data_IF_278965755125
#
_entry.id   IF_278965755125
#
_cell.length_a   1.000
_cell.length_b   1.000
_cell.length_c   1.000
_cell.angle_alpha   90.00
_cell.angle_beta   90.00
_cell.angle_gamma   90.00
#
_symmetry.space_group_name_H-M   'P 1'
#
loop_
_entity.id
_entity.type
_entity.pdbx_description
1 polymer ?
#
# COMPACT_ATOMS: atom_id res chain seq x y z
N UNK A 1 64.50 37.48 -82.13
CA UNK A 1 63.85 37.23 -83.86
C UNK A 1 63.72 36.35 -83.95
N UNK A 2 62.56 35.87 -84.01
CA UNK A 2 61.99 35.02 -84.98
C UNK A 2 62.38 33.54 -85.63
N UNK A 3 60.77 32.64 -85.69
CA UNK A 3 60.64 31.53 -86.24
C UNK A 3 61.19 30.29 -86.06
N UNK A 4 60.85 29.45 -86.96
CA UNK A 4 59.22 29.33 -86.82
C UNK A 4 59.30 27.34 -87.64
N UNK A 5 58.06 26.64 -87.08
CA UNK A 5 57.15 25.93 -87.88
C UNK A 5 58.05 24.46 -88.20
N UNK A 6 57.25 23.36 -88.18
CA UNK A 6 57.03 22.59 -88.81
C UNK A 6 56.49 21.45 -88.10
N UNK A 7 54.94 21.46 -88.66
CA UNK A 7 54.21 20.34 -89.18
C UNK A 7 54.59 19.24 -89.89
N UNK A 8 53.97 18.15 -90.06
CA UNK A 8 52.41 17.84 -90.15
C UNK A 8 52.22 16.17 -89.64
N UNK A 9 51.12 15.26 -90.49
CA UNK A 9 50.05 15.00 -90.12
C UNK A 9 49.48 13.58 -89.94
N UNK A 10 47.89 13.37 -89.56
CA UNK A 10 47.50 12.48 -89.69
C UNK A 10 47.47 11.32 -88.52
N UNK A 11 46.18 10.40 -88.08
CA UNK A 11 44.73 10.46 -88.65
C UNK A 11 44.48 9.89 -87.35
N UNK A 12 42.83 9.56 -87.65
CA UNK A 12 42.20 9.14 -87.06
C UNK A 12 41.67 8.02 -85.91
N UNK A 13 41.46 7.70 -84.60
CA UNK A 13 41.36 6.91 -83.71
C UNK A 13 39.70 7.05 -82.78
N UNK A 14 38.85 6.87 -83.55
CA UNK A 14 37.52 6.53 -82.83
C UNK A 14 37.68 6.20 -81.09
N UNK A 15 37.23 7.00 -81.09
CA UNK A 15 36.59 6.73 -78.81
C UNK A 15 35.00 6.42 -79.09
N UNK A 16 34.98 5.36 -78.36
CA UNK A 16 33.14 4.83 -78.27
C UNK A 16 32.80 5.28 -77.44
N UNK A 17 31.59 5.86 -77.81
CA UNK A 17 30.67 6.13 -76.30
C UNK A 17 30.41 5.84 -75.25
N UNK A 18 31.10 6.65 -74.00
CA UNK A 18 30.91 5.54 -72.17
C UNK A 18 29.29 7.20 -72.01
N UNK A 19 28.92 6.56 -71.53
CA UNK A 19 26.82 6.89 -71.23
C UNK A 19 27.23 8.17 -70.39
N UNK A 20 26.40 9.08 -70.73
CA UNK A 20 25.69 10.39 -69.75
C UNK A 20 25.77 9.64 -68.79
N UNK A 21 26.59 9.77 -67.66
CA UNK A 21 26.70 9.80 -66.56
C UNK A 21 25.67 11.24 -65.95
N UNK A 22 24.67 11.27 -65.88
CA UNK A 22 23.96 12.61 -64.77
C UNK A 22 24.75 12.72 -64.16
N UNK A 23 26.12 13.72 -64.10
CA UNK A 23 26.08 14.45 -62.96
C UNK A 23 25.25 15.02 -62.37
N UNK A 24 24.28 14.10 -61.04
CA UNK A 24 23.67 15.34 -60.34
C UNK A 24 24.44 16.09 -59.02
N UNK A 25 24.01 17.67 -59.21
CA UNK A 25 24.28 18.25 -58.73
C UNK A 25 24.74 18.00 -56.98
N UNK A 26 25.08 17.37 -56.38
CA UNK A 26 25.12 17.01 -55.41
C UNK A 26 26.65 18.19 -54.79
N UNK A 27 26.61 19.05 -54.78
CA UNK A 27 27.29 20.14 -53.81
C UNK A 27 27.16 19.15 -52.00
N UNK A 28 28.05 17.77 -51.92
CA UNK A 28 28.08 17.71 -50.71
C UNK A 28 28.58 18.80 -49.88
N UNK A 29 28.00 19.58 -49.16
CA UNK A 29 28.40 20.61 -48.27
C UNK A 29 28.90 19.85 -47.19
N UNK A 30 29.78 19.54 -46.80
CA UNK A 30 30.46 19.12 -45.77
C UNK A 30 29.87 20.01 -44.63
N UNK A 31 29.56 20.42 -43.82
CA UNK A 31 28.98 21.58 -43.53
C UNK A 31 30.06 20.43 -42.17
N UNK A 32 30.27 21.14 -41.08
CA UNK A 32 30.91 20.81 -40.40
C UNK A 32 30.29 20.18 -38.84
N UNK A 33 29.33 18.93 -39.13
CA UNK A 33 28.30 18.64 -38.24
C UNK A 33 28.79 17.72 -37.08
N UNK A 34 30.42 17.69 -37.27
CA UNK A 34 30.92 17.39 -36.34
C UNK A 34 30.98 17.84 -35.05
N UNK A 35 30.78 18.95 -34.48
CA UNK A 35 30.94 19.49 -33.42
C UNK A 35 29.60 19.30 -32.50
N UNK A 36 28.20 19.68 -32.77
CA UNK A 36 26.95 19.41 -32.32
C UNK A 36 26.69 18.15 -31.73
N UNK A 37 27.29 17.11 -32.65
CA UNK A 37 27.17 15.39 -32.02
C UNK A 37 27.99 15.56 -30.93
N UNK A 38 28.91 15.83 -31.31
CA UNK A 38 30.43 15.72 -29.67
C UNK A 38 29.71 16.48 -28.87
N UNK A 39 28.98 17.50 -28.91
CA UNK A 39 28.40 18.48 -27.52
C UNK A 39 27.34 17.63 -26.82
N UNK A 40 26.66 17.44 -27.88
CA UNK A 40 25.21 16.30 -27.18
C UNK A 40 25.74 15.30 -26.49
N UNK A 41 26.91 14.31 -26.72
CA UNK A 41 27.12 13.43 -26.29
C UNK A 41 27.88 13.85 -25.09
N UNK A 42 28.90 14.82 -24.74
CA UNK A 42 29.26 15.30 -23.86
C UNK A 42 28.34 15.64 -22.78
N UNK A 43 27.18 16.51 -22.84
CA UNK A 43 25.68 17.18 -22.16
C UNK A 43 25.47 15.67 -21.72
N UNK A 44 25.11 14.88 -22.97
CA UNK A 44 23.90 13.52 -22.15
C UNK A 44 24.82 12.94 -20.93
N UNK A 45 26.08 12.35 -21.19
CA UNK A 45 27.15 12.09 -20.33
C UNK A 45 27.18 12.68 -18.85
N UNK A 46 27.07 14.17 -19.02
CA UNK A 46 26.97 14.91 -17.44
C UNK A 46 25.52 14.66 -17.10
N UNK A 47 24.54 14.91 -18.03
CA UNK A 47 23.32 15.16 -17.53
C UNK A 47 22.64 14.12 -17.17
N UNK A 48 22.37 12.89 -17.30
CA UNK A 48 22.40 11.34 -17.51
C UNK A 48 22.59 11.22 -15.28
N UNK A 49 23.89 11.30 -15.23
CA UNK A 49 23.74 10.73 -13.79
C UNK A 49 23.03 11.64 -12.71
N UNK A 50 22.88 13.28 -13.35
CA UNK A 50 22.07 14.15 -12.53
C UNK A 50 20.52 13.79 -12.42
N UNK A 51 20.18 13.65 -13.52
CA UNK A 51 18.81 13.18 -13.56
C UNK A 51 18.24 11.85 -12.74
N UNK A 52 19.54 11.04 -13.49
CA UNK A 52 19.46 9.14 -12.68
C UNK A 52 19.46 9.10 -11.13
N UNK A 53 20.61 10.06 -10.30
CA UNK A 53 20.33 9.71 -9.08
C UNK A 53 19.08 9.98 -8.15
N UNK A 54 18.30 10.92 -8.77
CA UNK A 54 17.11 11.14 -7.78
C UNK A 54 15.79 10.14 -8.37
N UNK A 55 15.58 9.95 -9.85
CA UNK A 55 15.05 8.78 -10.57
C UNK A 55 15.24 7.54 -9.59
N UNK A 56 16.55 6.91 -9.30
CA UNK A 56 16.78 5.74 -8.41
C UNK A 56 16.74 5.52 -7.41
N UNK A 57 16.51 6.95 -6.62
CA UNK A 57 16.00 7.04 -5.46
C UNK A 57 14.47 7.07 -5.11
N UNK A 58 13.92 7.71 -5.87
CA UNK A 58 12.34 7.97 -5.87
C UNK A 58 12.25 6.34 -6.23
N UNK A 59 12.68 5.61 -6.81
CA UNK A 59 12.12 4.22 -7.60
C UNK A 59 12.54 3.16 -6.25
N UNK A 60 13.37 3.56 -5.75
CA UNK A 60 13.86 2.52 -4.21
C UNK A 60 12.76 2.90 -3.50
N UNK A 61 12.32 4.35 -3.32
CA UNK A 61 11.40 4.32 -2.25
C UNK A 61 9.78 3.83 -2.51
N UNK A 62 9.67 3.77 -3.80
CA UNK A 62 8.72 3.44 -4.01
C UNK A 62 8.70 2.19 -4.01
N UNK A 63 9.26 1.31 -4.39
CA UNK A 63 9.04 -0.19 -4.07
C UNK A 63 9.18 -0.72 -2.69
N UNK A 64 9.98 0.17 -2.09
CA UNK A 64 9.90 0.02 -0.56
C UNK A 64 8.29 0.23 0.20
N UNK A 65 8.08 1.08 0.12
CA UNK A 65 6.79 1.50 0.01
C UNK A 65 5.57 0.51 -0.30
N UNK A 66 6.06 0.03 -1.58
CA UNK A 66 4.93 -1.29 -1.82
C UNK A 66 5.02 -2.22 -0.93
N UNK A 67 6.13 -2.26 -0.91
CA UNK A 67 6.53 -3.60 0.15
C UNK A 67 5.95 -3.78 1.30
N UNK A 68 5.95 -2.27 1.60
CA UNK A 68 5.45 -2.02 3.26
C UNK A 68 3.66 -1.95 3.59
N UNK A 69 3.67 -1.23 2.11
CA UNK A 69 1.58 -1.53 2.04
C UNK A 69 1.38 -3.07 2.44
N UNK A 70 1.87 -3.90 1.18
CA UNK A 70 1.99 -5.09 0.90
C UNK A 70 1.95 -5.68 2.88
N UNK A 71 3.50 -5.61 2.93
CA UNK A 71 3.41 -6.05 4.82
C UNK A 71 2.19 -5.87 5.44
N UNK A 72 1.67 -4.52 5.16
CA UNK A 72 0.26 -4.05 6.57
C UNK A 72 -1.02 -4.31 5.83
N UNK A 73 -1.03 -4.92 4.20
CA UNK A 73 -2.07 -5.58 3.60
C UNK A 73 -2.37 -6.44 4.88
N UNK A 74 -1.62 -7.85 4.50
CA UNK A 74 -1.39 -8.79 4.83
C UNK A 74 -1.83 -9.20 6.46
N UNK A 75 -1.55 -7.84 7.33
CA UNK A 75 -1.62 -7.97 8.83
C UNK A 75 -2.52 -7.78 8.98
N UNK A 76 -3.44 -6.86 8.15
CA UNK A 76 -5.04 -6.36 8.24
C UNK A 76 -5.57 -7.73 7.71
N UNK A 77 -5.57 -7.80 6.73
CA UNK A 77 -6.11 -9.22 6.27
C UNK A 77 -5.96 -10.70 7.28
N UNK A 78 -5.01 -10.97 7.89
CA UNK A 78 -4.77 -11.39 9.09
C UNK A 78 -6.11 -10.93 10.10
N UNK A 79 -5.79 -9.83 10.71
CA UNK A 79 -6.67 -9.35 11.54
C UNK A 79 -7.85 -9.41 11.33
N UNK A 80 -8.58 -9.34 9.69
CA UNK A 80 -9.91 -9.52 9.91
C UNK A 80 -10.63 -10.11 9.38
N UNK A 81 -9.64 -11.81 9.33
CA UNK A 81 -9.49 -13.22 9.56
C UNK A 81 -9.81 -14.00 10.60
N UNK A 82 -8.83 -12.92 11.68
CA UNK A 82 -8.53 -13.50 12.95
C UNK A 82 -10.35 -12.71 14.01
N UNK A 83 -10.48 -11.45 13.61
CA UNK A 83 -11.92 -11.50 14.24
C UNK A 83 -13.23 -11.77 13.38
N UNK A 84 -13.05 -12.44 12.04
CA UNK A 84 -14.28 -12.90 11.75
C UNK A 84 -14.47 -14.90 12.23
N UNK A 85 -13.70 -15.01 12.85
CA UNK A 85 -13.41 -16.56 13.54
C UNK A 85 -13.61 -16.35 15.05
N UNK A 86 -13.64 -15.01 15.63
CA UNK A 86 -13.29 -14.40 17.16
C UNK A 86 -14.78 -14.41 17.48
N UNK A 87 -15.51 -13.82 16.21
CA UNK A 87 -17.00 -13.54 16.58
C UNK A 87 -18.14 -14.61 16.70
N UNK A 88 -17.41 -15.75 16.75
CA UNK A 88 -18.06 -17.17 17.27
C UNK A 88 -18.31 -17.74 18.29
N UNK A 89 -17.47 -17.05 19.35
CA UNK A 89 -17.44 -17.44 20.66
C UNK A 89 -17.69 -16.09 21.91
N UNK A 90 -18.48 -16.27 22.66
CA UNK A 90 -18.75 -15.01 23.52
C UNK A 90 -18.30 -15.90 24.85
N UNK A 91 -17.15 -15.45 25.36
CA UNK A 91 -16.99 -15.54 26.80
C UNK A 91 -15.46 -15.22 27.27
N UNK A 92 -14.39 -15.10 26.49
CA UNK A 92 -13.09 -15.46 27.29
C UNK A 92 -11.53 -14.13 26.52
N UNK A 93 -11.60 -14.17 25.68
CA UNK A 93 -10.93 -13.40 24.66
C UNK A 93 -10.89 -11.90 24.92
N UNK A 94 -11.58 -11.04 25.57
CA UNK A 94 -11.40 -9.74 25.71
C UNK A 94 -10.51 -8.94 26.00
N UNK A 95 -9.48 -9.87 27.18
CA UNK A 95 -8.03 -9.30 27.71
C UNK A 95 -6.89 -9.34 26.28
N UNK A 96 -7.32 -10.59 25.09
CA UNK A 96 -6.21 -10.78 24.36
C UNK A 96 -6.13 -9.93 23.60
N UNK A 97 -7.46 -8.72 22.81
CA UNK A 97 -7.83 -8.13 22.43
C UNK A 97 -7.15 -6.57 23.05
N UNK A 98 -7.24 -6.80 23.86
CA UNK A 98 -6.91 -4.72 24.44
C UNK A 98 -5.35 -5.00 24.37
N UNK A 99 -4.56 -6.04 25.27
CA UNK A 99 -3.38 -6.39 24.68
C UNK A 99 -2.57 -5.91 23.48
N UNK A 100 -3.37 -6.67 22.65
CA UNK A 100 -2.94 -5.95 21.48
C UNK A 100 -3.07 -4.83 20.43
N UNK A 101 -4.42 -4.20 21.23
CA UNK A 101 -3.80 -2.51 20.67
C UNK A 101 -3.57 -1.80 21.43
N UNK A 102 -3.36 -2.31 23.16
CA UNK A 102 -1.79 -1.89 23.80
C UNK A 102 -0.45 -1.82 22.83
N UNK A 103 0.11 -2.45 22.19
CA UNK A 103 1.20 -3.16 21.78
C UNK A 103 1.21 -2.23 20.84
N UNK A 104 0.08 -2.41 19.48
CA UNK A 104 -0.26 -1.59 18.01
C UNK A 104 0.00 -0.17 18.56
N UNK A 105 -0.86 0.57 19.93
CA UNK A 105 -0.17 2.34 20.11
C UNK A 105 1.06 2.39 20.54
N UNK A 106 1.72 1.51 21.23
CA UNK A 106 3.25 1.62 21.74
C UNK A 106 4.01 1.39 20.30
N UNK A 107 3.60 0.39 19.36
CA UNK A 107 4.23 0.79 18.05
C UNK A 107 4.22 1.63 17.10
N UNK A 108 2.98 2.53 17.27
CA UNK A 108 3.08 3.64 16.27
C UNK A 108 3.16 4.58 16.77
N UNK A 109 3.27 4.56 18.43
CA UNK A 109 4.47 6.00 19.16
C UNK A 109 5.73 6.03 18.83
N UNK A 110 6.40 4.82 18.98
CA UNK A 110 8.07 4.42 18.40
C UNK A 110 8.06 4.98 16.83
N UNK A 111 7.11 4.43 16.32
CA UNK A 111 7.77 4.88 14.83
C UNK A 111 6.98 6.35 14.81
N UNK A 112 6.10 7.15 15.46
CA UNK A 112 6.12 8.70 15.36
C UNK A 112 7.27 9.43 15.76
N UNK A 113 8.02 8.57 17.20
CA UNK A 113 9.32 9.32 17.24
C UNK A 113 10.94 9.29 16.88
N UNK A 114 10.28 8.15 15.71
CA UNK A 114 11.03 7.84 14.56
C UNK A 114 11.35 8.83 13.23
N UNK A 115 10.08 9.07 13.17
CA UNK A 115 9.59 10.61 11.86
C UNK A 115 10.00 11.82 12.56
N UNK A 116 9.74 11.80 14.26
CA UNK A 116 10.13 12.99 14.56
C UNK A 116 12.13 13.26 14.67
N UNK A 117 12.50 12.06 15.15
CA UNK A 117 13.82 12.45 15.12
C UNK A 117 14.65 12.53 13.48
N UNK A 118 14.13 12.10 12.88
CA UNK A 118 14.12 12.00 11.26
C UNK A 118 14.15 13.26 10.75
N UNK A 119 13.29 14.30 10.70
CA UNK A 119 12.78 15.54 10.72
C UNK A 119 13.54 16.64 10.88
N UNK A 120 14.40 15.91 12.52
CA UNK A 120 14.85 17.02 13.23
C UNK A 120 16.31 16.33 12.84
N UNK A 121 16.85 15.61 12.08
CA UNK A 121 18.25 15.29 11.40
C UNK A 121 18.03 16.19 10.15
N UNK A 122 16.90 16.51 9.16
CA UNK A 122 16.74 16.78 8.08
C UNK A 122 16.91 18.55 8.61
N UNK A 123 16.45 18.86 8.91
CA UNK A 123 15.90 19.97 9.41
C UNK A 123 17.54 20.56 10.15
N UNK A 124 18.80 20.03 10.78
CA UNK A 124 19.79 20.11 10.90
C UNK A 124 20.61 20.31 9.64
N UNK A 125 20.55 19.03 8.56
CA UNK A 125 21.67 18.89 7.64
C UNK A 125 20.91 20.18 6.81
N UNK A 126 19.95 20.83 6.85
CA UNK A 126 19.38 22.11 5.51
C UNK A 126 20.16 23.02 6.48
N UNK A 127 19.80 23.29 7.67
CA UNK A 127 20.56 24.38 8.16
C UNK A 127 22.08 24.23 8.20
N UNK A 128 23.17 23.79 8.16
CA UNK A 128 24.37 23.29 8.16
C UNK A 128 25.03 22.96 6.98
N UNK A 129 23.74 23.09 5.56
CA UNK A 129 23.83 23.00 4.43
C UNK A 129 24.13 24.77 4.09
N UNK A 130 22.67 25.44 4.92
CA UNK A 130 22.83 26.93 4.48
C UNK A 130 23.90 27.64 4.88
N UNK A 131 24.60 27.24 5.92
CA UNK A 131 25.75 28.12 6.47
C UNK A 131 26.93 28.03 5.68
N UNK A 132 26.85 26.29 4.68
CA UNK A 132 27.82 26.49 4.38
C UNK A 132 27.77 27.09 2.39
N UNK A 133 26.72 27.53 2.00
CA UNK A 133 26.06 28.27 1.01
C UNK A 133 26.74 29.56 1.48
N UNK A 134 26.29 30.09 2.77
CA UNK A 134 27.23 31.81 3.19
C UNK A 134 28.18 31.55 3.33
N UNK A 135 29.03 30.85 3.68
CA UNK A 135 30.60 30.97 3.81
C UNK A 135 31.34 31.06 2.18
N UNK A 136 30.51 30.15 1.54
CA UNK A 136 31.44 29.89 0.11
C UNK A 136 30.93 31.51 -0.44
N UNK A 137 29.80 31.97 -0.48
CA UNK A 137 29.96 33.52 -1.09
C UNK A 137 30.65 34.59 -0.32
N UNK A 138 30.97 34.20 1.16
CA UNK A 138 31.60 35.02 1.20
C UNK A 138 33.38 34.71 1.04
N UNK A 139 33.82 33.44 0.84
CA UNK A 139 35.06 33.52 0.03
C UNK A 139 35.05 33.95 -1.29
N UNK A 140 33.96 33.82 -1.92
CA UNK A 140 34.39 34.29 -2.92
C UNK A 140 33.99 35.69 -3.36
N UNK A 141 33.29 36.68 -1.98
CA UNK A 141 33.28 38.11 -2.72
C UNK A 141 34.93 38.19 -2.24
N UNK A 142 35.52 37.51 -1.24
CA UNK A 142 37.20 37.72 -0.93
C UNK A 142 38.09 37.91 -1.79
N UNK A 143 37.78 36.21 -2.84
CA UNK A 143 38.62 36.32 -4.03
C UNK A 143 38.09 36.94 -5.20
N UNK A 144 37.07 37.72 -5.49
CA UNK A 144 36.65 38.65 -6.02
C UNK A 144 36.96 39.82 -5.59
N UNK A 145 37.31 40.47 -4.67
CA UNK A 145 38.19 41.55 -4.25
C UNK A 145 39.52 41.52 -4.27
N UNK A 146 40.08 40.40 -4.35
CA UNK A 146 41.90 40.48 -4.51
C UNK A 146 42.21 40.16 -5.93
N UNK A 147 41.15 39.72 -6.94
CA UNK A 147 41.48 39.81 -8.24
C UNK A 147 40.91 40.92 -9.35
N UNK A 148 40.35 41.97 -8.47
CA UNK A 148 40.60 43.18 -9.16
C UNK A 148 40.91 44.24 -8.90
N UNK A 149 42.15 44.12 -7.82
CA UNK A 149 43.43 44.73 -7.35
C UNK A 149 44.69 45.03 -8.50
N UNK A 150 44.55 44.34 -9.45
CA UNK A 150 45.82 44.23 -10.21
C UNK A 150 45.32 44.33 -11.88
N UNK A 151 45.82 45.46 -12.42
CA UNK A 151 45.95 45.67 -13.78
C UNK A 151 44.99 45.05 -15.16
N UNK A 152 44.55 45.28 -15.82
CA UNK A 152 43.77 44.23 -16.46
C UNK A 152 44.33 43.42 -17.48
N UNK A 153 44.27 42.42 -17.33
CA UNK A 153 44.72 41.17 -18.12
C UNK A 153 43.90 40.60 -18.90
N UNK A 154 43.88 40.54 -19.92
CA UNK A 154 43.18 39.88 -21.26
C UNK A 154 42.57 38.47 -20.99
N UNK A 155 43.28 37.67 -19.69
CA UNK A 155 42.72 36.77 -18.97
C UNK A 155 41.77 36.98 -18.06
N UNK A 156 41.75 38.09 -17.41
CA UNK A 156 40.76 38.43 -16.42
C UNK A 156 39.15 39.45 -17.26
N UNK A 157 39.38 39.30 -18.76
CA UNK A 157 38.34 39.43 -19.48
C UNK A 157 37.15 38.61 -19.84
N UNK A 158 37.79 37.72 -19.87
CA UNK A 158 37.60 36.06 -20.63
C UNK A 158 36.66 35.58 -19.01
N UNK A 159 37.69 35.45 -18.04
CA UNK A 159 37.20 35.32 -16.42
C UNK A 159 35.80 35.61 -16.54
N UNK A 160 35.99 37.11 -16.45
CA UNK A 160 34.41 38.18 -16.46
C UNK A 160 33.32 37.40 -16.80
N UNK A 161 33.59 37.10 -18.28
CA UNK A 161 32.52 37.11 -19.12
C UNK A 161 32.20 35.14 -18.83
N UNK A 162 32.89 34.48 -18.49
CA UNK A 162 32.55 33.33 -17.57
C UNK A 162 32.05 33.19 -16.29
N UNK A 163 31.99 34.47 -15.53
CA UNK A 163 31.49 34.66 -14.45
C UNK A 163 29.98 35.37 -14.36
N UNK A 164 29.78 36.50 -15.90
CA UNK A 164 28.39 36.70 -16.31
C UNK A 164 27.38 35.48 -16.29
N UNK A 165 28.21 34.75 -17.59
CA UNK A 165 27.31 33.46 -17.94
C UNK A 165 27.29 32.41 -17.01
N UNK A 166 27.95 32.25 -15.63
CA UNK A 166 27.52 31.12 -14.72
C UNK A 166 26.51 32.05 -14.02
N UNK A 167 26.72 33.31 -13.58
CA UNK A 167 25.63 34.45 -12.65
C UNK A 167 23.98 34.10 -13.65
N UNK A 168 24.28 34.37 -14.83
CA UNK A 168 22.61 34.51 -15.32
C UNK A 168 22.30 32.96 -15.75
N UNK A 169 23.29 32.23 -15.32
CA UNK A 169 23.07 30.67 -15.36
C UNK A 169 22.56 30.38 -14.09
N UNK A 170 22.81 30.87 -13.39
CA UNK A 170 22.59 30.36 -11.68
C UNK A 170 21.14 31.53 -11.26
N UNK A 171 20.60 32.11 -12.26
CA UNK A 171 19.61 32.75 -11.98
C UNK A 171 18.71 31.85 -12.58
N UNK A 172 18.61 31.59 -13.95
CA UNK A 172 17.90 30.64 -14.61
C UNK A 172 17.41 29.67 -13.51
N UNK A 173 18.65 28.79 -13.06
CA UNK A 173 18.33 27.94 -12.11
C UNK A 173 17.98 28.27 -11.19
N UNK A 174 17.84 29.27 -10.29
CA UNK A 174 17.14 30.13 -9.33
C UNK A 174 15.32 29.81 -9.38
N UNK A 175 15.13 30.46 -10.72
CA UNK A 175 13.39 30.77 -11.46
C UNK A 175 13.50 29.43 -11.34
N UNK A 176 14.08 28.54 -12.16
CA UNK A 176 13.45 27.20 -12.44
C UNK A 176 13.41 25.99 -11.03
N UNK A 177 14.27 26.04 -9.78
CA UNK A 177 13.99 26.03 -8.87
C UNK A 177 12.49 26.56 -7.94
N UNK A 178 12.47 27.83 -8.31
CA UNK A 178 11.07 28.35 -8.04
C UNK A 178 10.42 28.06 -8.62
N UNK A 179 9.74 27.85 -9.94
CA UNK A 179 8.61 27.56 -10.39
C UNK A 179 8.44 26.18 -10.53
N UNK A 180 9.56 24.92 -10.47
CA UNK A 180 9.17 23.55 -9.59
C UNK A 180 8.65 23.61 -8.68
N UNK A 181 8.88 24.53 -7.45
CA UNK A 181 8.88 24.43 -5.77
C UNK A 181 7.21 24.95 -5.96
N UNK A 182 6.70 25.66 -6.61
CA UNK A 182 5.17 26.24 -6.67
C UNK A 182 4.48 25.14 -7.12
N UNK A 183 4.91 24.52 -8.13
CA UNK A 183 4.21 23.43 -8.61
C UNK A 183 4.33 22.32 -7.74
N UNK A 184 5.33 21.83 -7.39
CA UNK A 184 5.50 20.64 -5.75
C UNK A 184 4.63 21.47 -4.78
N UNK A 185 4.33 22.36 -4.07
CA UNK A 185 3.64 23.11 -3.50
C UNK A 185 1.80 22.76 -4.01
N UNK A 186 1.77 23.17 -5.10
CA UNK A 186 0.60 22.84 -4.95
C UNK A 186 -0.24 21.39 -5.73
N UNK A 187 0.53 20.71 -5.87
CA UNK A 187 0.36 18.95 -5.68
C UNK A 187 0.33 18.28 -4.08
N UNK A 188 0.93 19.13 -3.36
CA UNK A 188 0.82 18.97 -1.90
C UNK A 188 -0.60 19.21 -1.41
N UNK A 189 -0.53 20.42 -1.93
CA UNK A 189 -2.27 20.79 -1.55
C UNK A 189 -3.00 20.21 -2.01
N UNK A 190 -3.25 19.56 -3.11
CA UNK A 190 -4.34 18.58 -3.66
C UNK A 190 -4.10 17.38 -2.62
N UNK A 191 -3.41 16.53 -2.76
CA UNK A 191 -3.11 15.78 -2.00
C UNK A 191 -3.52 15.77 -0.86
N UNK A 192 -3.29 16.86 0.16
CA UNK A 192 -3.47 16.64 1.06
C UNK A 192 -5.04 16.94 1.28
N UNK A 193 -5.65 17.83 0.40
CA UNK A 193 -7.43 17.77 -0.02
C UNK A 193 -8.11 16.22 -0.09
N UNK A 194 -7.26 15.69 -1.17
CA UNK A 194 -8.30 14.44 -1.28
C UNK A 194 -7.82 13.54 0.23
N UNK A 195 -6.59 13.54 0.64
CA UNK A 195 -6.85 12.86 1.85
C UNK A 195 -7.89 13.02 2.79
N UNK A 196 -7.91 14.61 3.31
CA UNK A 196 -9.04 14.90 4.36
C UNK A 196 -10.35 14.09 3.59
N UNK A 197 -10.72 14.47 2.39
CA UNK A 197 -11.71 13.91 1.75
C UNK A 197 -12.15 12.28 2.18
N UNK A 198 -10.82 11.39 1.75
CA UNK A 198 -11.18 10.35 2.35
C UNK A 198 -11.19 9.75 3.19
N UNK A 199 -10.58 10.47 4.46
CA UNK A 199 -10.61 10.51 5.65
C UNK A 199 -12.18 10.84 6.42
N UNK A 200 -13.12 11.73 5.60
CA UNK A 200 -14.09 12.20 6.34
C UNK A 200 -15.09 10.79 5.64
N UNK A 201 -14.94 10.13 4.47
CA UNK A 201 -15.67 9.32 3.86
C UNK A 201 -15.10 7.88 4.88
N UNK A 202 -13.79 7.86 5.10
CA UNK A 202 -14.06 6.65 6.74
C UNK A 202 -14.40 6.74 7.64
N UNK A 203 -14.62 7.92 8.41
CA UNK A 203 -15.40 8.06 9.15
C UNK A 203 -16.73 8.02 8.66
N UNK A 204 -17.59 8.84 8.00
CA UNK A 204 -18.81 8.48 7.61
C UNK A 204 -19.16 6.64 7.01
N UNK A 205 -18.33 6.06 6.66
CA UNK A 205 -18.09 4.51 6.64
C UNK A 205 -18.44 3.74 7.83
N UNK A 206 -17.44 4.01 8.95
CA UNK A 206 -17.04 3.79 10.24
C UNK A 206 -18.49 3.72 10.86
N UNK A 207 -19.13 5.21 10.84
CA UNK A 207 -20.06 5.51 11.93
C UNK A 207 -21.47 4.67 10.87
N UNK A 208 -21.36 4.44 9.94
CA UNK A 208 -22.30 3.48 9.16
C UNK A 208 -21.97 2.03 9.47
N UNK A 209 -20.76 1.70 9.77
CA UNK A 209 -20.29 0.02 10.04
C UNK A 209 -20.90 -0.05 11.94
N UNK A 210 -20.34 0.81 12.11
CA UNK A 210 -20.98 0.73 13.46
C UNK A 210 -22.47 0.72 14.11
N UNK A 211 -23.18 2.16 13.55
CA UNK A 211 -24.75 1.72 13.28
C UNK A 211 -25.04 0.38 12.49
N UNK A 212 -25.03 -0.48 11.90
CA UNK A 212 -25.12 -1.24 11.39
C UNK A 212 -24.96 -2.43 12.73
N UNK A 213 -23.44 -2.12 13.57
CA UNK A 213 -23.49 -3.23 14.28
C UNK A 213 -24.07 -3.40 15.75
N UNK A 214 -24.39 -2.03 15.87
CA UNK A 214 -25.29 -1.29 16.98
C UNK A 214 -26.85 -1.53 17.02
N UNK A 215 -27.40 -1.81 15.74
CA UNK A 215 -28.90 -1.77 14.79
C UNK A 215 -29.37 -2.63 15.87
N UNK A 216 -30.96 -2.10 15.62
CA UNK A 216 -32.14 -3.00 16.29
C UNK A 216 -31.83 -4.61 15.68
N UNK A 217 -31.46 -4.50 14.62
CA UNK A 217 -31.59 -5.57 13.07
C UNK A 217 -30.25 -6.47 14.22
N UNK A 218 -29.36 -6.18 14.49
CA UNK A 218 -28.13 -7.28 15.37
C UNK A 218 -28.74 -7.40 16.64
N UNK A 219 -29.06 -6.81 17.33
CA UNK A 219 -30.27 -7.42 18.84
C UNK A 219 -31.20 -8.18 18.66
N UNK A 220 -32.01 -7.92 17.81
CA UNK A 220 -32.98 -9.18 17.01
C UNK A 220 -32.67 -10.84 16.84
N UNK A 221 -31.15 -10.37 15.99
CA UNK A 221 -30.30 -11.68 15.46
C UNK A 221 -29.95 -11.94 16.64
N UNK A 222 -29.01 -11.57 17.70
CA UNK A 222 -28.95 -12.29 18.71
C UNK A 222 -29.85 -12.23 20.21
N UNK A 223 -30.95 -11.85 19.81
CA UNK A 223 -32.33 -12.35 20.73
C UNK A 223 -32.47 -13.82 20.33
N UNK A 224 -33.04 -13.93 18.76
CA UNK A 224 -33.26 -15.32 17.98
C UNK A 224 -32.64 -16.34 18.24
N UNK A 225 -31.03 -15.99 18.36
CA UNK A 225 -29.82 -16.78 18.80
C UNK A 225 -29.92 -17.60 19.80
N UNK A 226 -30.31 -16.65 21.27
CA UNK A 226 -30.58 -16.78 22.53
C UNK A 226 -32.06 -17.61 22.86
N UNK A 227 -32.95 -17.50 21.74
CA UNK A 227 -34.08 -18.28 21.78
C UNK A 227 -34.28 -19.52 21.41
N UNK A 228 -33.22 -19.31 19.98
CA UNK A 228 -32.99 -20.82 19.34
C UNK A 228 -31.94 -21.74 20.33
N UNK A 229 -31.10 -21.26 21.20
CA UNK A 229 -30.08 -22.01 21.92
C UNK A 229 -31.15 -22.36 23.23
N UNK A 230 -32.28 -21.55 23.82
CA UNK A 230 -32.75 -21.58 24.75
C UNK A 230 -33.84 -23.13 24.56
N UNK A 231 -34.06 -22.98 22.94
CA UNK A 231 -35.35 -23.98 22.23
C UNK A 231 -34.33 -25.36 22.30
N UNK A 232 -33.26 -25.44 22.03
CA UNK A 232 -32.53 -26.51 21.55
C UNK A 232 -32.13 -27.11 23.00
N UNK A 233 -32.08 -26.28 24.23
CA UNK A 233 -31.84 -26.54 25.45
C UNK A 233 -32.66 -27.50 25.66
N UNK A 234 -34.29 -27.10 25.54
CA UNK A 234 -35.75 -27.76 25.91
C UNK A 234 -35.71 -28.56 24.92
N UNK A 235 -35.32 -28.95 24.36
CA UNK A 235 -35.29 -30.02 23.51
C UNK A 235 -34.46 -31.25 23.99
N UNK A 236 -33.16 -31.01 23.94
CA UNK A 236 -32.23 -31.74 24.97
C UNK A 236 -32.19 -32.70 26.26
N UNK A 237 -32.85 -31.85 26.96
CA UNK A 237 -33.73 -32.58 28.46
C UNK A 237 -34.87 -32.89 28.20
N UNK A 238 -36.22 -32.97 26.95
CA UNK A 238 -37.07 -33.63 26.43
C UNK A 238 -36.64 -34.99 26.20
N UNK A 239 -35.56 -34.99 25.34
CA UNK A 239 -34.92 -36.07 24.38
C UNK A 239 -34.26 -37.37 25.60
N UNK A 240 -33.65 -36.62 26.50
CA UNK A 240 -32.94 -37.33 27.93
C UNK A 240 -34.27 -37.85 28.52
N UNK A 241 -35.28 -37.16 28.93
CA UNK A 241 -36.05 -37.53 29.56
C UNK A 241 -37.34 -38.89 28.68
N UNK A 242 -36.95 -38.50 27.39
CA UNK A 242 -37.92 -39.51 26.44
C UNK A 242 -37.18 -41.04 26.38
N UNK A 243 -35.60 -40.80 26.77
CA UNK A 243 -35.01 -41.66 26.61
C UNK A 243 -34.69 -42.47 27.83
N UNK A 244 -35.12 -41.91 29.16
CA UNK A 244 -34.95 -42.66 30.06
C UNK A 244 -36.37 -43.10 30.03
N UNK A 245 -37.70 -42.91 29.76
CA UNK A 245 -39.06 -43.55 29.11
C UNK A 245 -39.01 -44.79 28.46
N UNK A 246 -38.38 -44.52 27.47
CA UNK A 246 -37.88 -45.68 26.90
C UNK A 246 -36.86 -46.57 27.14
N UNK A 247 -35.95 -46.51 28.39
CA UNK A 247 -35.27 -47.98 29.31
C UNK A 247 -36.29 -48.10 30.10
N UNK A 248 -37.21 -47.75 30.36
CA UNK A 248 -38.35 -47.99 31.58
C UNK A 248 -38.90 -48.49 30.73
N UNK A 249 -39.57 -48.44 29.71
CA UNK A 249 -40.53 -49.24 29.16
C UNK A 249 -39.89 -50.44 28.61
N UNK A 250 -38.46 -50.56 28.19
CA UNK A 250 -37.68 -51.74 27.42
C UNK A 250 -37.34 -52.89 29.02
N UNK A 251 -37.04 -52.15 29.79
CA UNK A 251 -37.21 -52.55 31.55
C UNK A 251 -37.99 -53.60 31.64
N UNK A 252 -39.32 -53.01 31.37
CA UNK A 252 -41.14 -53.48 32.25
C UNK A 252 -40.92 -54.58 31.22
N UNK A 253 -40.65 -54.40 29.83
CA UNK A 253 -40.88 -55.49 28.70
C UNK A 253 -39.89 -56.31 29.22
N UNK A 254 -38.75 -56.49 29.38
CA UNK A 254 -38.04 -57.35 29.80
C UNK A 254 -38.12 -58.09 31.10
N UNK A 255 -38.94 -57.23 32.24
CA UNK A 255 -39.43 -57.87 33.31
C UNK A 255 -40.97 -58.65 33.11
N UNK A 256 -41.28 -58.41 32.25
CA UNK A 256 -42.82 -58.88 32.20
C UNK A 256 -43.08 -59.82 31.14
N UNK A 257 -41.83 -60.59 30.85
CA UNK A 257 -40.98 -61.76 29.85
C UNK A 257 -42.26 -61.33 28.19
N UNK A 258 -41.15 -61.46 27.55
CA UNK A 258 -41.52 -61.26 26.25
C UNK A 258 -42.22 -62.16 25.51
N UNK A 259 -43.46 -62.65 25.95
CA UNK A 259 -44.65 -63.35 25.22
C UNK A 259 -45.20 -62.01 24.34
N UNK A 260 -44.58 -61.45 22.94
CA UNK A 260 -44.90 -60.98 21.79
C UNK A 260 -45.70 -61.66 21.39
N UNK A 261 -47.38 -61.97 21.97
CA UNK A 261 -48.55 -62.58 21.62
C UNK A 261 -49.22 -61.11 21.19
N UNK A 262 -49.87 -61.45 19.63
CA UNK A 262 -50.26 -60.74 18.42
C UNK A 262 -51.22 -59.61 19.35
N UNK A 263 -51.38 -58.33 19.71
CA UNK A 263 -52.46 -57.41 19.83
C UNK A 263 -52.41 -56.53 20.52
N UNK A 264 -51.35 -56.29 21.72
CA UNK A 264 -51.54 -54.96 22.49
C UNK A 264 -50.69 -54.39 21.98
N UNK A 265 -50.96 -52.42 21.99
CA UNK A 265 -50.72 -51.19 22.14
C UNK A 265 -49.62 -51.27 23.24
N UNK A 266 -48.49 -51.11 22.66
CA UNK A 266 -47.75 -50.87 23.85
C UNK A 266 -48.12 -49.65 25.01
N UNK A 267 -48.31 -48.75 24.20
CA UNK A 267 -48.97 -47.36 24.72
C UNK A 267 -50.28 -47.90 25.94
N UNK A 268 -51.22 -48.84 25.62
CA UNK A 268 -51.90 -49.36 26.62
C UNK A 268 -51.51 -49.82 28.06
N UNK A 269 -50.36 -50.75 27.34
CA UNK A 269 -49.61 -50.98 28.67
C UNK A 269 -49.21 -49.87 29.84
N UNK A 270 -48.46 -49.01 29.45
CA UNK A 270 -47.87 -48.30 30.27
C UNK A 270 -49.02 -47.21 30.61
N UNK A 271 -50.26 -47.13 30.39
CA UNK A 271 -51.45 -46.40 30.61
C UNK A 271 -51.62 -47.64 31.80
N UNK A 272 -51.75 -48.57 32.01
CA UNK A 272 -52.15 -49.55 33.18
C UNK A 272 -51.31 -49.85 34.22
N UNK A 273 -49.48 -49.60 33.70
CA UNK A 273 -48.77 -49.64 34.59
C UNK A 273 -48.89 -47.94 34.92
N UNK A 274 -49.17 -46.94 34.80
CA UNK A 274 -48.91 -45.64 35.22
C UNK A 274 -50.44 -45.80 36.14
N UNK A 275 -51.43 -46.56 35.82
CA UNK A 275 -52.60 -46.25 36.80
C UNK A 275 -52.08 -47.18 37.79
N UNK A 276 -51.43 -48.42 38.19
CA UNK A 276 -51.24 -49.29 39.08
C UNK A 276 -50.21 -48.40 40.58
N UNK A 277 -48.96 -47.67 39.34
CA UNK A 277 -48.39 -46.82 40.32
C UNK A 277 -49.04 -45.57 41.07
N UNK A 278 -50.03 -45.20 40.38
CA UNK A 278 -50.90 -44.13 41.24
C UNK A 278 -51.70 -44.72 42.32
N UNK A 279 -52.46 -46.15 42.25
CA UNK A 279 -52.67 -46.82 42.93
C UNK A 279 -51.72 -46.95 44.26
N UNK A 280 -50.98 -47.53 44.26
CA UNK A 280 -50.15 -47.87 45.15
C UNK A 280 -49.40 -46.17 45.72
N UNK A 281 -49.27 -45.26 45.73
CA UNK A 281 -48.84 -43.98 45.74
C UNK A 281 -49.94 -43.91 46.81
N UNK A 282 -51.33 -43.63 46.80
CA UNK A 282 -52.27 -43.74 47.40
C UNK A 282 -52.52 -44.61 48.10
N UNK A 283 -52.21 -45.68 48.12
CA UNK A 283 -52.17 -46.60 49.22
C UNK A 283 -51.12 -46.42 50.37
N UNK A 284 -49.98 -46.18 49.98
CA UNK A 284 -48.64 -45.76 51.00
C UNK A 284 -49.12 -44.34 51.63
N UNK A 285 -49.91 -43.37 50.97
CA UNK A 285 -49.98 -41.76 51.48
C UNK A 285 -51.56 -42.35 52.70
N UNK A 286 -52.12 -43.36 52.08
CA UNK A 286 -53.14 -43.75 53.11
C UNK A 286 -52.97 -44.01 54.28
N UNK A 287 -51.63 -45.00 54.10
CA UNK A 287 -50.89 -45.84 55.60
C UNK A 287 -50.46 -44.88 55.87
N UNK A 288 -49.75 -44.21 56.04
CA UNK A 288 -49.25 -42.09 56.73
C UNK A 288 -49.87 -41.82 57.59
N UNK A 289 -50.81 -41.64 56.63
CA UNK A 289 -52.26 -40.86 57.63
C UNK A 289 -52.94 -41.68 58.56
N UNK A 290 -53.22 -43.19 58.72
CA UNK A 290 -53.16 -43.83 59.87
C UNK A 290 -52.33 -43.99 61.32
N UNK A 291 -50.91 -43.51 60.90
CA UNK A 291 -50.07 -44.11 62.07
C UNK A 291 -49.98 -42.50 62.69
#
# INVERSE_FOLDING_TARGET
MDSQTSEPPSGPIVVPLEPMNVAGDDAVVTYQRGSAIRHLAILSTLLIPIAFIPYMVTRRQVTTLSRKIDEVGATTALLKRRLALGQAGPGMESESGAALLAQMRQEMEAMRQQFESKESQRTKYLSDMTLHVNLINEELDKVKGDVLGNAPNPRLANVETGLRNLEDGVDNIRQQIGTQALDVQEQIRLLRGEQEALRSELFKLSDEVQSVKTGPQNSELQKLLVETKQTRAIFGAIGSSLGDVATIIQRVEIEMGHERSAGYDPVERLRVLALQMQDQTFRVEKKERRR
#
